data_IF_803613433564
#
_entry.id   IF_803613433564
#
_cell.length_a   1.000
_cell.length_b   1.000
_cell.length_c   1.000
_cell.angle_alpha   90.00
_cell.angle_beta   90.00
_cell.angle_gamma   90.00
#
_symmetry.space_group_name_H-M   'P 1'
#
loop_
_entity.id
_entity.type
_entity.pdbx_description
1 polymer ?
#
# COMPACT_ATOMS: atom_id res chain seq x y z
N UNK A 1 -19.41 21.11 21.30
CA UNK A 1 -19.02 21.77 20.28
C UNK A 1 -19.63 21.62 19.19
N UNK A 2 -19.57 22.74 18.27
CA UNK A 2 -20.25 22.91 17.11
C UNK A 2 -19.44 22.00 15.92
N UNK A 3 -19.87 21.21 15.33
CA UNK A 3 -19.51 20.00 13.88
C UNK A 3 -18.73 20.96 13.38
N UNK A 4 -17.72 20.41 13.09
CA UNK A 4 -16.24 21.18 12.29
C UNK A 4 -17.04 21.18 10.91
N UNK A 5 -16.33 22.74 10.15
CA UNK A 5 -17.13 22.89 8.92
C UNK A 5 -16.26 22.27 7.90
N UNK A 6 -16.59 21.55 7.31
CA UNK A 6 -16.17 20.79 5.61
C UNK A 6 -16.41 21.81 4.63
N UNK A 7 -14.63 21.73 4.21
CA UNK A 7 -14.63 22.72 2.63
C UNK A 7 -14.19 21.78 1.65
N UNK A 8 -14.08 20.43 2.04
CA UNK A 8 -13.89 19.31 0.84
C UNK A 8 -14.34 18.05 1.28
N UNK A 9 -15.02 17.44 0.39
CA UNK A 9 -15.38 15.86 0.47
C UNK A 9 -14.15 15.04 0.00
N UNK A 10 -13.69 13.98 0.65
CA UNK A 10 -13.47 13.28 -0.42
C UNK A 10 -13.14 11.51 0.21
N UNK A 11 -13.25 10.94 -1.26
CA UNK A 11 -14.21 9.76 -0.97
C UNK A 11 -12.69 8.31 -1.66
N UNK A 12 -12.34 7.75 -0.51
CA UNK A 12 -11.37 6.40 -0.73
C UNK A 12 -12.39 5.16 -1.00
N UNK A 13 -11.75 4.26 -1.97
CA UNK A 13 -12.32 3.19 -2.56
C UNK A 13 -11.24 2.29 -2.29
N UNK A 14 -10.80 0.88 -1.50
CA UNK A 14 -10.31 -0.10 -1.63
C UNK A 14 -10.99 -1.02 -2.25
N UNK A 15 -10.59 -1.50 -3.49
CA UNK A 15 -11.10 -3.27 -4.13
C UNK A 15 -10.59 -4.13 -3.61
N UNK A 16 -10.02 -5.01 -2.70
CA UNK A 16 -9.27 -6.13 -2.33
C UNK A 16 -9.77 -7.27 -2.37
N UNK A 17 -8.88 -8.24 -2.76
CA UNK A 17 -9.47 -9.57 -2.96
C UNK A 17 -10.25 -10.49 -1.40
N UNK A 18 -10.37 -9.83 -0.65
CA UNK A 18 -10.96 -10.36 0.40
C UNK A 18 -12.10 -9.43 0.82
N UNK A 19 -11.99 -8.20 0.48
CA UNK A 19 -13.32 -6.83 1.02
C UNK A 19 -12.94 -5.80 0.12
N UNK A 20 -14.20 -5.24 -0.29
CA UNK A 20 -14.16 -3.76 -0.64
C UNK A 20 -14.45 -2.95 0.36
N UNK A 21 -14.03 -1.50 0.49
CA UNK A 21 -14.03 -0.92 1.36
C UNK A 21 -14.52 0.69 1.18
N UNK A 22 -15.08 1.23 1.68
CA UNK A 22 -15.15 3.13 1.48
C UNK A 22 -15.05 3.61 2.18
N UNK A 23 -14.74 4.84 2.26
CA UNK A 23 -14.60 5.47 3.44
C UNK A 23 -14.71 7.34 2.93
N UNK A 24 -15.83 7.80 3.40
CA UNK A 24 -15.72 9.30 2.86
C UNK A 24 -15.68 10.51 4.01
N UNK A 25 -14.43 11.16 3.81
CA UNK A 25 -13.94 11.97 4.56
C UNK A 25 -14.11 13.35 4.34
N UNK A 26 -14.65 14.60 5.24
CA UNK A 26 -14.38 15.46 5.26
C UNK A 26 -13.09 16.36 5.84
N UNK A 27 -12.84 17.29 4.95
CA UNK A 27 -11.41 18.51 5.06
C UNK A 27 -11.68 19.45 5.62
N UNK A 28 -11.16 19.93 6.99
CA UNK A 28 -11.85 21.06 7.41
C UNK A 28 -10.79 22.56 6.79
N UNK A 29 -11.01 23.84 7.40
CA UNK A 29 -10.32 25.05 6.67
C UNK A 29 -8.39 24.63 7.36
N UNK A 30 -8.76 24.24 8.46
CA UNK A 30 -7.18 23.90 9.00
C UNK A 30 -6.83 22.66 8.07
N UNK A 31 -7.28 21.98 7.43
CA UNK A 31 -6.33 20.94 7.06
C UNK A 31 -6.59 19.30 7.86
N UNK A 32 -7.90 19.79 8.58
CA UNK A 32 -8.25 18.61 9.70
C UNK A 32 -9.06 17.33 8.77
N UNK A 33 -8.68 16.17 9.11
CA UNK A 33 -9.37 15.28 8.08
C UNK A 33 -10.54 14.38 9.26
N UNK A 34 -11.99 14.54 8.84
CA UNK A 34 -12.72 13.86 9.78
C UNK A 34 -13.26 12.66 8.81
N UNK A 35 -13.67 11.60 9.45
CA UNK A 35 -14.15 10.40 8.96
C UNK A 35 -15.68 10.90 8.89
N UNK A 36 -16.41 10.66 7.86
CA UNK A 36 -17.66 11.14 7.77
C UNK A 36 -18.70 9.79 8.09
N UNK A 37 -18.40 8.73 6.72
CA UNK A 37 -18.68 7.90 7.05
C UNK A 37 -17.91 6.12 5.89
N UNK A 38 -18.49 5.21 6.61
CA UNK A 38 -17.28 4.28 6.14
C UNK A 38 -18.33 2.57 5.43
N UNK A 39 -18.10 2.06 4.37
CA UNK A 39 -19.21 1.01 4.22
C UNK A 39 -18.07 -0.41 3.52
N UNK A 40 -18.34 -1.39 4.23
CA UNK A 40 -17.59 -2.20 4.01
C UNK A 40 -18.40 -3.53 3.53
N UNK A 41 -18.09 -4.33 2.30
CA UNK A 41 -18.67 -5.62 2.12
C UNK A 41 -17.55 -6.82 1.71
N UNK A 42 -18.12 -7.65 1.89
CA UNK A 42 -17.07 -8.82 1.57
C UNK A 42 -16.53 -9.27 -0.14
N UNK A 43 -15.87 -9.19 -0.11
CA UNK A 43 -15.09 -9.06 -2.00
C UNK A 43 -16.10 -10.48 -2.90
N UNK A 44 -16.34 -10.25 -4.01
CA UNK A 44 -16.65 -11.04 -5.05
C UNK A 44 -16.63 -10.35 -5.97
N UNK A 45 -15.82 -11.34 -7.10
CA UNK A 45 -15.23 -10.96 -8.25
C UNK A 45 -14.02 -10.77 -8.76
N UNK A 46 -13.23 -10.55 -7.66
CA UNK A 46 -11.72 -10.10 -7.60
C UNK A 46 -11.05 -10.99 -6.77
N UNK A 47 -9.94 -11.71 -7.85
CA UNK A 47 -9.03 -12.93 -7.49
C UNK A 47 -7.64 -12.25 -7.98
N UNK A 48 -6.69 -12.16 -6.55
CA UNK A 48 -5.22 -11.58 -6.10
C UNK A 48 -5.20 -10.10 -7.01
N UNK A 49 -6.00 -9.51 -6.82
CA UNK A 49 -6.46 -8.47 -7.05
C UNK A 49 -6.54 -7.82 -8.20
N UNK A 50 -7.04 -8.88 -9.15
CA UNK A 50 -7.56 -8.78 -10.47
C UNK A 50 -9.37 -8.72 -10.80
N UNK A 51 -9.76 -7.76 -11.48
CA UNK A 51 -11.10 -7.98 -11.29
C UNK A 51 -11.38 -9.08 -12.42
N UNK A 52 -11.98 -10.38 -12.03
CA UNK A 52 -12.43 -11.64 -12.35
C UNK A 52 -13.87 -11.83 -12.86
N UNK A 53 -14.35 -11.09 -12.18
CA UNK A 53 -16.32 -10.58 -12.54
C UNK A 53 -16.40 -9.44 -12.38
N UNK A 54 -16.85 -8.62 -13.48
CA UNK A 54 -17.21 -7.37 -13.56
C UNK A 54 -18.46 -6.77 -12.98
N UNK A 55 -19.40 -7.76 -13.08
CA UNK A 55 -20.72 -7.39 -12.87
C UNK A 55 -20.92 -8.09 -10.81
N UNK A 56 -20.34 -8.46 -10.86
CA UNK A 56 -20.39 -8.71 -9.43
C UNK A 56 -19.34 -7.75 -8.39
N UNK A 57 -18.04 -7.22 -9.16
CA UNK A 57 -17.14 -6.46 -8.70
C UNK A 57 -18.24 -5.08 -8.53
N UNK A 58 -18.29 -4.56 -9.61
CA UNK A 58 -19.64 -3.26 -9.52
C UNK A 58 -20.45 -3.38 -8.42
N UNK A 59 -21.29 -4.25 -8.27
CA UNK A 59 -22.54 -4.46 -7.44
C UNK A 59 -21.58 -4.67 -5.96
N UNK A 60 -20.54 -5.13 -5.90
CA UNK A 60 -20.28 -5.04 -4.37
C UNK A 60 -19.31 -3.38 -4.02
N UNK A 61 -18.56 -2.64 -5.07
CA UNK A 61 -18.58 -1.59 -5.33
C UNK A 61 -19.61 -0.69 -4.76
N UNK A 62 -20.53 -0.76 -5.30
CA UNK A 62 -21.81 -0.24 -5.17
C UNK A 62 -22.44 -0.08 -3.83
N UNK A 63 -22.69 -1.47 -2.96
CA UNK A 63 -23.00 -1.46 -2.12
C UNK A 63 -22.20 -0.85 -0.74
N UNK A 64 -20.44 -1.37 -1.01
CA UNK A 64 -19.62 -0.45 -0.21
C UNK A 64 -19.87 1.03 -0.36
N UNK A 65 -20.22 1.86 -1.12
CA UNK A 65 -20.55 3.15 -1.28
C UNK A 65 -21.83 3.89 -0.52
N UNK A 66 -22.62 2.56 -0.86
CA UNK A 66 -24.08 2.99 -0.31
C UNK A 66 -24.28 2.76 1.27
N UNK A 67 -23.20 2.16 1.41
CA UNK A 67 -23.35 1.97 2.80
C UNK A 67 -22.13 3.48 3.46
N UNK A 68 -21.18 3.57 2.62
CA UNK A 68 -20.32 5.01 3.39
C UNK A 68 -21.37 5.83 3.69
N UNK A 69 -22.42 6.40 2.28
CA UNK A 69 -23.00 7.50 1.94
C UNK A 69 -24.29 7.60 2.82
N UNK A 70 -25.05 6.35 3.28
CA UNK A 70 -26.09 6.49 4.26
C UNK A 70 -25.32 6.54 5.88
N UNK A 71 -24.06 6.53 6.09
CA UNK A 71 -23.55 6.77 7.14
C UNK A 71 -22.96 8.17 7.36
N UNK A 72 -22.63 8.87 5.98
CA UNK A 72 -22.51 10.06 6.37
C UNK A 72 -23.36 10.95 5.83
N UNK A 73 -24.86 10.81 5.15
CA UNK A 73 -25.59 11.32 5.10
C UNK A 73 -25.49 12.43 3.59
N UNK A 74 -24.40 11.96 2.71
CA UNK A 74 -24.32 12.15 1.25
C UNK A 74 -24.05 11.44 0.42
N UNK A 75 -24.25 12.04 -0.76
CA UNK A 75 -24.09 11.53 -2.47
C UNK A 75 -22.71 11.56 -2.95
N UNK A 76 -22.46 10.95 -3.27
CA UNK A 76 -20.78 10.92 -3.45
C UNK A 76 -20.78 10.40 -5.35
N UNK A 77 -20.27 11.32 -5.85
CA UNK A 77 -19.95 11.07 -7.10
C UNK A 77 -18.93 10.60 -7.73
N UNK A 78 -17.79 10.93 -7.25
CA UNK A 78 -16.37 10.44 -7.21
C UNK A 78 -14.92 9.88 -5.82
N UNK A 79 -14.22 9.35 -6.42
CA UNK A 79 -13.64 8.29 -5.71
C UNK A 79 -12.42 8.09 -6.11
N UNK A 80 -11.04 8.14 -4.65
CA UNK A 80 -9.74 7.94 -5.24
C UNK A 80 -9.93 6.23 -4.89
N UNK A 81 -9.44 5.54 -6.17
CA UNK A 81 -9.22 4.02 -5.95
C UNK A 81 -7.86 3.33 -5.54
N UNK A 82 -7.67 2.56 -4.56
CA UNK A 82 -6.35 2.25 -4.55
C UNK A 82 -5.70 0.92 -5.49
N UNK A 83 -5.29 1.04 -5.74
CA UNK A 83 -4.53 -0.56 -6.54
C UNK A 83 -3.41 -0.92 -6.17
N UNK A 84 -3.81 -2.57 -5.69
CA UNK A 84 -3.08 -3.71 -4.74
C UNK A 84 -2.93 -4.77 -5.54
N UNK A 85 -2.98 -4.82 -6.97
CA UNK A 85 -2.79 -5.95 -7.32
C UNK A 85 -1.04 -6.33 -7.38
N UNK A 86 -1.18 -7.57 -8.25
CA UNK A 86 0.15 -8.15 -8.23
C UNK A 86 0.82 -7.10 -10.05
N UNK A 87 2.39 -7.28 -9.74
CA UNK A 87 2.64 -6.71 -11.13
C UNK A 87 3.21 -5.12 -11.24
N UNK A 88 2.71 -4.48 -9.84
CA UNK A 88 3.35 -3.01 -9.41
C UNK A 88 4.91 -3.04 -9.98
N UNK A 89 5.47 -2.32 -10.02
CA UNK A 89 7.02 -2.06 -10.28
C UNK A 89 7.17 -0.26 -9.95
N UNK A 90 8.28 -0.13 -9.28
CA UNK A 90 8.72 0.64 -9.43
C UNK A 90 9.97 1.54 -10.24
N UNK A 91 10.41 2.79 -10.38
CA UNK A 91 11.40 2.63 -11.28
C UNK A 91 12.27 4.06 -11.11
N UNK A 92 13.49 4.55 -11.43
CA UNK A 92 13.68 5.77 -11.51
C UNK A 92 13.99 6.96 -12.06
N UNK A 93 13.74 7.48 -12.94
CA UNK A 93 14.34 8.66 -14.21
C UNK A 93 15.33 9.51 -13.32
N UNK A 94 16.56 9.48 -13.38
CA UNK A 94 16.94 10.88 -12.91
C UNK A 94 17.13 12.46 -14.14
N UNK A 95 17.12 13.51 -14.34
CA UNK A 95 16.72 14.29 -14.78
C UNK A 95 17.83 15.55 -14.57
N UNK A 96 18.57 16.27 -15.63
CA UNK A 96 19.70 17.46 -14.90
C UNK A 96 19.33 18.44 -16.27
N UNK A 97 19.00 20.05 -15.95
CA UNK A 97 19.30 20.56 -16.81
C UNK A 97 20.40 22.11 -16.45
N UNK A 98 21.17 22.48 -17.38
CA UNK A 98 22.12 23.65 -16.92
C UNK A 98 21.09 24.85 -16.48
N UNK A 99 21.56 25.56 -16.01
CA UNK A 99 21.23 26.63 -15.35
C UNK A 99 21.91 28.19 -15.43
N UNK A 100 23.11 27.74 -15.79
CA UNK A 100 24.44 28.99 -16.05
C UNK A 100 24.60 29.59 -14.64
N UNK A 101 24.04 29.04 -13.31
CA UNK A 101 24.06 30.05 -12.30
C UNK A 101 23.11 31.10 -11.91
N UNK A 102 22.29 30.84 -12.72
CA UNK A 102 21.49 31.99 -12.23
C UNK A 102 20.58 31.58 -10.88
N UNK A 103 20.12 32.22 -10.56
CA UNK A 103 18.49 32.04 -9.01
C UNK A 103 17.30 31.45 -9.59
N UNK A 104 17.78 30.11 -9.27
CA UNK A 104 16.15 29.34 -9.33
C UNK A 104 15.12 29.44 -8.99
N UNK A 105 14.12 29.83 -10.33
CA UNK A 105 12.56 29.89 -10.33
C UNK A 105 11.68 28.99 -10.23
N UNK A 106 10.20 28.96 -10.36
CA UNK A 106 9.61 28.05 -10.70
C UNK A 106 9.42 27.62 -11.76
N UNK A 107 9.67 28.85 -12.83
CA UNK A 107 9.26 28.44 -13.92
C UNK A 107 10.95 27.36 -14.34
N UNK A 108 12.06 27.36 -13.64
CA UNK A 108 13.27 26.58 -14.03
C UNK A 108 12.38 24.66 -13.82
N UNK A 109 11.71 24.83 -12.20
CA UNK A 109 11.72 23.90 -12.29
C UNK A 109 10.65 23.14 -12.79
N UNK A 110 9.37 23.47 -12.98
CA UNK A 110 8.34 23.47 -14.16
C UNK A 110 9.04 23.06 -15.09
N UNK A 111 9.76 23.67 -16.12
CA UNK A 111 10.56 22.75 -17.15
C UNK A 111 11.71 21.83 -16.70
N UNK A 112 12.27 21.94 -15.66
CA UNK A 112 12.84 20.49 -15.73
C UNK A 112 11.81 18.85 -15.27
N UNK A 113 10.88 19.26 -14.62
CA UNK A 113 9.28 18.18 -14.57
C UNK A 113 8.67 17.81 -15.72
N UNK A 114 8.96 18.85 -16.41
CA UNK A 114 8.04 18.76 -17.90
C UNK A 114 8.96 18.02 -18.99
N UNK A 115 10.21 17.94 -19.08
CA UNK A 115 11.71 17.08 -19.55
C UNK A 115 11.57 15.78 -19.14
N UNK A 116 11.37 15.99 -17.89
CA UNK A 116 11.21 14.43 -17.17
C UNK A 116 9.90 13.55 -17.34
N UNK A 117 9.25 14.58 -17.34
CA UNK A 117 7.73 13.49 -17.93
C UNK A 117 8.34 12.92 -19.29
N UNK A 118 8.89 14.02 -20.09
CA UNK A 118 8.82 13.49 -21.80
C UNK A 118 9.93 12.57 -21.86
N UNK A 119 10.70 12.68 -21.06
CA UNK A 119 11.87 10.85 -20.55
C UNK A 119 11.45 9.83 -20.15
N UNK A 120 10.20 9.90 -19.76
CA UNK A 120 9.58 8.45 -19.04
C UNK A 120 9.25 7.28 -20.25
N UNK A 121 9.98 6.42 -20.55
CA UNK A 121 9.17 5.58 -21.09
C UNK A 121 8.55 4.26 -20.60
N UNK A 122 7.06 4.29 -20.53
CA UNK A 122 6.42 3.14 -19.68
C UNK A 122 6.65 1.97 -19.97
N UNK A 123 7.57 1.48 -21.41
CA UNK A 123 7.42 0.09 -21.22
C UNK A 123 5.97 -0.64 -22.28
N UNK A 124 5.21 -0.22 -22.37
CA UNK A 124 3.91 -0.53 -23.19
C UNK A 124 3.25 -0.87 -21.36
N UNK A 125 3.94 -0.24 -19.96
CA UNK A 125 2.95 0.04 -19.29
C UNK A 125 2.00 0.91 -19.14
N UNK A 126 1.21 1.10 -17.64
CA UNK A 126 0.71 2.18 -17.32
C UNK A 126 1.11 2.82 -16.04
N UNK A 127 1.32 4.03 -16.51
CA UNK A 127 2.24 5.12 -15.37
C UNK A 127 1.05 5.81 -14.24
N UNK A 128 1.46 4.82 -12.69
CA UNK A 128 0.46 5.20 -11.78
C UNK A 128 0.35 6.53 -11.16
N UNK A 129 2.15 6.77 -10.69
CA UNK A 129 2.64 7.72 -10.41
C UNK A 129 3.95 8.40 -11.00
N UNK A 130 4.38 9.49 -11.19
CA UNK A 130 5.69 9.89 -11.86
C UNK A 130 5.48 11.48 -10.37
N UNK A 131 6.92 11.21 -9.74
CA UNK A 131 6.58 12.08 -8.43
C UNK A 131 8.18 12.58 -8.46
N UNK A 132 8.28 14.10 -8.06
CA UNK A 132 9.70 14.18 -8.16
C UNK A 132 9.68 14.30 -6.91
N UNK A 133 11.19 13.25 -6.72
CA UNK A 133 11.81 13.36 -5.59
C UNK A 133 12.78 14.74 -4.52
N UNK A 134 13.84 14.15 -4.34
CA UNK A 134 14.68 14.98 -3.82
C UNK A 134 15.55 15.40 -4.91
N UNK A 135 16.00 16.94 -5.07
CA UNK A 135 16.88 17.71 -6.24
C UNK A 135 18.02 17.70 -5.48
N UNK A 136 19.24 18.27 -6.38
CA UNK A 136 20.10 18.13 -6.81
C UNK A 136 21.32 19.35 -7.52
N UNK A 137 21.89 20.26 -6.54
CA UNK A 137 22.39 21.34 -7.21
C UNK A 137 23.68 20.88 -7.07
N UNK A 138 24.20 21.24 -8.21
CA UNK A 138 25.50 21.24 -8.59
C UNK A 138 26.24 20.30 -7.92
N UNK A 139 25.62 18.98 -7.88
CA UNK A 139 26.26 17.72 -7.05
C UNK A 139 25.70 17.84 -5.51
N UNK A 140 25.03 18.66 -5.21
CA UNK A 140 24.60 18.45 -3.68
C UNK A 140 23.26 18.37 -3.84
N UNK A 141 23.16 16.70 -3.01
CA UNK A 141 21.83 15.90 -2.76
C UNK A 141 20.92 16.68 -1.66
N UNK A 142 19.60 16.01 -2.09
CA UNK A 142 18.72 15.92 -0.88
C UNK A 142 18.30 17.34 -0.84
N UNK A 143 17.90 18.41 -1.46
CA UNK A 143 17.19 19.32 -1.29
C UNK A 143 16.08 19.11 -1.89
N UNK A 144 14.97 19.49 -0.72
CA UNK A 144 13.63 19.51 -0.52
C UNK A 144 13.08 20.24 -1.76
N UNK A 145 13.38 21.88 -1.46
CA UNK A 145 13.00 23.24 -2.64
C UNK A 145 14.24 23.29 -3.14
N UNK A 146 14.26 23.61 -4.29
CA UNK A 146 15.49 24.32 -4.61
C UNK A 146 15.44 25.86 -5.02
N UNK A 147 14.15 26.45 -5.25
CA UNK A 147 12.92 27.58 -5.83
C UNK A 147 13.96 28.67 -4.74
N UNK A 148 15.07 29.76 -5.21
CA UNK A 148 15.42 30.60 -4.61
C UNK A 148 16.91 30.15 -4.40
N UNK A 149 17.71 29.82 -4.53
CA UNK A 149 18.53 28.86 -4.60
C UNK A 149 19.64 29.10 -5.61
N UNK A 150 20.81 29.31 -6.05
CA UNK A 150 21.51 29.54 -7.27
C UNK A 150 22.43 28.44 -7.37
N UNK A 151 22.55 27.73 -8.94
CA UNK A 151 22.96 26.64 -9.06
C UNK A 151 23.15 26.91 -10.47
N UNK A 152 25.14 26.15 -10.72
CA UNK A 152 24.86 26.29 -12.76
C UNK A 152 24.28 24.87 -13.01
N UNK A 153 23.75 23.78 -12.11
CA UNK A 153 22.90 22.59 -12.56
C UNK A 153 21.71 22.14 -11.62
N UNK A 154 20.69 21.92 -12.36
CA UNK A 154 19.44 21.60 -11.70
C UNK A 154 19.25 20.01 -11.58
N UNK A 155 19.70 18.98 -10.93
CA UNK A 155 18.81 17.89 -11.00
C UNK A 155 17.39 17.92 -10.23
N UNK A 156 16.47 16.20 -10.75
CA UNK A 156 15.53 15.44 -9.87
C UNK A 156 15.94 14.44 -10.26
N UNK A 157 15.56 13.45 -9.23
CA UNK A 157 14.96 12.23 -9.38
C UNK A 157 13.44 12.26 -9.37
N UNK A 158 12.97 11.27 -10.70
CA UNK A 158 11.46 11.22 -10.86
C UNK A 158 11.39 9.40 -10.47
N UNK A 159 10.64 9.40 -9.35
CA UNK A 159 10.09 8.06 -8.91
C UNK A 159 9.02 8.07 -9.43
N UNK A 160 8.78 6.62 -9.99
CA UNK A 160 7.87 6.02 -11.03
C UNK A 160 7.53 4.77 -10.71
N UNK A 161 6.22 4.83 -10.44
CA UNK A 161 5.26 3.33 -10.00
C UNK A 161 4.59 2.90 -11.60
N UNK A 162 4.72 2.14 -12.02
CA UNK A 162 3.89 1.33 -13.24
C UNK A 162 3.15 0.15 -12.53
N UNK A 163 2.04 -0.32 -13.71
CA UNK A 163 1.76 -1.48 -13.93
C UNK A 163 1.06 -1.96 -15.18
N UNK A 164 0.79 -2.89 -14.86
CA UNK A 164 0.23 -3.77 -16.29
C UNK A 164 -1.59 -2.91 -16.35
N UNK A 165 -1.63 -2.16 -17.95
CA UNK A 165 -2.62 -1.07 -17.96
C UNK A 165 -4.02 -2.13 -18.07
N UNK A 166 -4.39 -3.22 -18.26
CA UNK A 166 -5.17 -4.27 -18.26
C UNK A 166 -6.01 -4.00 -17.46
N UNK A 167 -5.22 -4.72 -16.37
CA UNK A 167 -5.93 -4.79 -15.00
C UNK A 167 -6.74 -3.47 -14.06
N UNK A 168 -5.70 -2.28 -14.37
CA UNK A 168 -6.00 -0.97 -13.90
C UNK A 168 -7.14 -0.67 -15.12
N UNK A 169 -7.40 -0.56 -16.24
CA UNK A 169 -8.75 -0.36 -16.81
C UNK A 169 -10.15 -1.03 -16.64
N UNK A 170 -9.64 -2.30 -15.82
CA UNK A 170 -10.98 -3.15 -16.04
C UNK A 170 -11.36 -2.49 -14.15
N UNK A 171 -10.32 -2.35 -13.27
CA UNK A 171 -10.49 -1.76 -12.01
C UNK A 171 -11.52 -0.13 -12.07
N UNK A 172 -10.66 0.33 -13.14
CA UNK A 172 -11.59 1.85 -13.39
C UNK A 172 -12.89 1.61 -13.85
N UNK A 173 -12.67 0.70 -14.94
CA UNK A 173 -14.12 0.13 -15.09
C UNK A 173 -15.26 -0.35 -14.54
N UNK A 174 -15.14 -1.47 -13.66
CA UNK A 174 -15.80 -1.56 -12.54
C UNK A 174 -16.20 -0.71 -11.37
N UNK A 175 -15.66 0.59 -11.46
CA UNK A 175 -15.95 1.53 -10.34
C UNK A 175 -16.89 2.60 -10.96
N UNK A 176 -16.46 2.58 -12.62
CA UNK A 176 -17.38 3.60 -13.23
C UNK A 176 -18.53 3.02 -13.96
N UNK A 177 -18.83 1.41 -13.46
CA UNK A 177 -20.01 0.95 -14.07
C UNK A 177 -21.14 1.01 -12.92
N UNK A 178 -20.29 1.13 -11.53
CA UNK A 178 -21.19 1.92 -10.21
C UNK A 178 -21.45 2.86 -10.27
N UNK A 179 -21.08 4.04 -11.00
CA UNK A 179 -22.11 5.26 -11.24
C UNK A 179 -20.60 6.04 -10.48
N UNK A 180 -19.60 5.85 -10.66
CA UNK A 180 -18.65 6.91 -9.69
C UNK A 180 -17.96 7.55 -10.87
N UNK A 181 -17.16 8.45 -10.49
CA UNK A 181 -15.93 9.17 -11.39
C UNK A 181 -14.98 8.60 -10.63
N UNK A 182 -13.44 8.32 -11.44
CA UNK A 182 -12.42 8.13 -10.86
C UNK A 182 -11.20 9.20 -10.50
N UNK A 183 -11.15 10.04 -9.90
CA UNK A 183 -10.24 11.15 -10.24
C UNK A 183 -8.76 10.54 -9.68
N UNK A 184 -8.40 9.34 -9.13
CA UNK A 184 -6.92 9.08 -9.71
C UNK A 184 -7.16 7.36 -9.10
N UNK A 185 -6.40 6.54 -9.98
CA UNK A 185 -5.93 5.34 -9.19
C UNK A 185 -4.70 5.19 -8.65
N UNK A 186 -4.50 5.04 -7.35
CA UNK A 186 -3.19 5.07 -6.41
C UNK A 186 -2.62 3.93 -5.94
N UNK A 187 -1.28 3.79 -5.80
CA UNK A 187 -0.68 2.48 -5.60
C UNK A 187 -1.11 2.27 -4.24
N UNK A 188 -1.29 0.98 -3.84
CA UNK A 188 -1.77 0.97 -2.20
C UNK A 188 -0.36 1.16 -1.20
N UNK A 189 0.98 0.74 -1.73
CA UNK A 189 2.14 1.24 -0.60
C UNK A 189 2.70 2.60 -0.57
N UNK A 190 1.36 3.31 -1.53
CA UNK A 190 1.58 4.94 -1.55
C UNK A 190 0.89 4.86 -0.25
N UNK A 191 -0.25 5.05 -0.56
CA UNK A 191 -1.20 5.44 0.43
C UNK A 191 -0.56 4.96 2.20
N UNK A 192 -0.61 3.14 2.50
CA UNK A 192 -0.52 3.05 2.96
C UNK A 192 0.73 2.87 4.46
N UNK A 193 1.98 3.83 3.20
CA UNK A 193 3.07 4.18 3.84
C UNK A 193 2.75 5.79 4.51
N UNK A 194 1.74 6.17 3.93
CA UNK A 194 1.24 7.71 4.41
C UNK A 194 0.59 7.37 5.84
N UNK A 195 -0.21 6.55 6.02
CA UNK A 195 -1.46 6.39 6.55
C UNK A 195 -0.31 5.53 7.97
N UNK A 196 0.83 4.76 7.95
CA UNK A 196 0.93 3.83 9.08
C UNK A 196 2.84 4.52 9.12
N UNK A 197 3.24 4.87 8.17
CA UNK A 197 5.00 5.49 8.54
C UNK A 197 4.94 6.88 8.91
N UNK A 198 5.69 6.88 10.15
CA UNK A 198 6.02 8.17 10.21
C UNK A 198 7.01 9.46 9.68
N UNK A 199 6.97 10.38 9.45
CA UNK A 199 8.27 10.80 8.47
C UNK A 199 9.64 10.76 9.07
N UNK A 200 9.87 10.58 10.22
CA UNK A 200 11.30 9.79 10.33
C UNK A 200 11.27 8.73 10.36
N UNK A 201 10.56 7.65 9.97
CA UNK A 201 10.85 6.20 9.86
C UNK A 201 10.68 6.17 8.13
N UNK A 202 10.29 6.94 7.56
CA UNK A 202 10.54 7.13 5.95
C UNK A 202 11.93 7.98 5.60
N UNK A 203 12.19 8.79 6.36
CA UNK A 203 13.19 9.19 6.15
C UNK A 203 14.95 8.64 6.78
N UNK A 204 14.60 7.96 7.48
CA UNK A 204 16.13 6.90 8.17
C UNK A 204 16.05 5.78 7.48
N UNK A 205 14.70 5.40 6.84
CA UNK A 205 14.67 3.92 5.85
C UNK A 205 13.47 2.87 6.71
N UNK A 206 12.47 2.62 5.96
CA UNK A 206 11.71 1.48 6.78
C UNK A 206 11.25 0.69 5.61
N UNK A 207 11.22 -1.06 5.75
CA UNK A 207 10.60 -1.61 4.96
C UNK A 207 9.04 -1.87 5.53
N UNK A 208 8.21 -1.13 4.54
CA UNK A 208 6.72 -1.53 4.53
C UNK A 208 6.44 -3.05 3.96
N UNK A 209 5.50 -3.78 4.61
CA UNK A 209 4.73 -4.81 4.04
C UNK A 209 3.63 -5.32 4.37
N UNK A 210 3.06 -5.29 3.20
CA UNK A 210 1.67 -4.87 2.89
C UNK A 210 0.66 -6.75 3.03
N UNK A 211 0.33 -7.17 4.09
CA UNK A 211 0.18 -8.61 3.66
C UNK A 211 -1.52 -8.69 3.37
N UNK A 212 -1.82 -8.88 2.42
CA UNK A 212 -2.78 -8.38 1.95
C UNK A 212 -3.37 -10.29 1.70
N UNK A 213 -4.85 -10.22 1.08
CA UNK A 213 -5.33 -11.74 1.45
C UNK A 213 -4.87 -12.29 -0.16
N UNK A 214 -4.77 -11.95 -1.06
CA UNK A 214 -3.87 -13.10 -2.14
C UNK A 214 -2.43 -12.54 -2.36
N UNK A 215 -2.18 -11.22 -2.48
CA UNK A 215 -0.97 -10.48 -2.93
C UNK A 215 -0.53 -9.88 -1.42
N UNK A 216 0.98 -9.99 -1.63
CA UNK A 216 2.09 -9.37 -0.72
C UNK A 216 2.58 -8.30 -1.12
N UNK A 217 2.67 -6.97 -0.26
CA UNK A 217 3.85 -6.18 -0.89
C UNK A 217 5.04 -5.58 -0.28
N UNK A 218 6.06 -5.74 -0.71
CA UNK A 218 7.43 -5.31 -0.40
C UNK A 218 7.65 -4.15 -0.65
N UNK A 219 7.69 -3.02 -0.09
CA UNK A 219 8.25 -1.39 -0.13
C UNK A 219 9.07 -1.03 0.72
N UNK A 220 9.76 -0.33 -0.05
CA UNK A 220 10.90 0.58 0.88
C UNK A 220 11.00 1.83 0.87
N UNK A 221 11.24 2.54 2.27
CA UNK A 221 11.09 3.95 2.11
C UNK A 221 12.12 4.49 3.05
N UNK A 222 12.94 5.73 2.08
CA UNK A 222 13.76 5.82 2.48
C UNK A 222 14.05 8.03 1.84
N UNK A 223 14.63 8.51 2.66
CA UNK A 223 14.69 10.42 2.18
C UNK A 223 13.38 10.42 1.95
N UNK A 224 12.17 10.32 2.88
CA UNK A 224 10.83 10.57 2.84
C UNK A 224 10.21 9.83 1.80
N UNK A 225 10.80 9.13 0.76
CA UNK A 225 9.82 8.62 -0.01
C UNK A 225 9.78 7.22 -0.03
N UNK A 226 8.86 6.63 -1.31
CA UNK A 226 9.12 5.38 -1.49
C UNK A 226 10.13 4.86 -2.84
N UNK A 227 11.22 4.17 -2.39
CA UNK A 227 12.04 3.99 -3.27
C UNK A 227 11.94 3.21 -4.19
N UNK A 228 11.78 1.66 -3.54
CA UNK A 228 11.45 0.51 -4.54
C UNK A 228 10.55 -0.34 -3.59
N UNK A 229 10.06 -1.17 -4.58
CA UNK A 229 8.83 -2.25 -4.20
C UNK A 229 8.91 -3.35 -5.10
N UNK A 230 8.38 -4.73 -4.61
CA UNK A 230 8.09 -5.56 -4.91
C UNK A 230 6.83 -6.47 -4.92
N UNK A 231 5.96 -7.56 -5.96
CA UNK A 231 4.78 -7.27 -5.27
C UNK A 231 4.75 -9.40 -5.35
N UNK A 232 4.44 -9.83 -4.32
CA UNK A 232 4.69 -11.47 -3.93
C UNK A 232 3.16 -11.90 -4.33
N UNK A 233 3.30 -12.82 -5.11
CA UNK A 233 2.23 -13.72 -5.76
C UNK A 233 1.27 -14.74 -4.70
N UNK A 234 1.30 -14.01 -3.30
CA UNK A 234 0.62 -14.60 -1.92
C UNK A 234 0.32 -14.31 -1.03
N UNK A 235 -0.51 -14.65 -0.20
CA UNK A 235 -1.14 -13.75 0.78
C UNK A 235 -1.92 -14.24 2.03
N UNK A 236 -2.42 -13.68 3.25
CA UNK A 236 -3.53 -14.40 3.97
C UNK A 236 -4.47 -15.63 3.66
N UNK A 237 -4.76 -15.22 2.86
CA UNK A 237 -5.92 -16.29 2.10
C UNK A 237 -5.22 -17.51 1.96
N UNK A 238 -3.71 -18.06 1.61
CA UNK A 238 -3.37 -19.05 1.37
C UNK A 238 -2.98 -19.69 2.75
N UNK A 239 -2.80 -19.02 4.22
CA UNK A 239 -3.35 -19.72 5.29
C UNK A 239 -4.37 -20.43 5.72
N UNK A 240 -5.55 -19.52 4.86
CA UNK A 240 -6.68 -20.15 5.11
C UNK A 240 -7.03 -21.55 4.32
N UNK A 241 -6.13 -21.71 3.12
CA UNK A 241 -6.29 -22.55 2.40
C UNK A 241 -5.84 -23.63 2.77
N UNK A 242 -4.50 -23.79 3.21
CA UNK A 242 -3.29 -24.66 4.05
C UNK A 242 -4.31 -25.02 5.33
N UNK A 243 -4.83 -24.62 6.17
CA UNK A 243 -5.89 -24.70 7.14
C UNK A 243 -7.03 -25.54 6.74
N UNK A 244 -7.66 -25.31 5.60
CA UNK A 244 -9.11 -26.25 4.91
C UNK A 244 -7.97 -27.86 4.69
N UNK A 245 -7.28 -27.31 3.57
CA UNK A 245 -6.31 -28.89 3.24
C UNK A 245 -6.22 -29.40 4.76
N UNK A 246 -5.36 -28.97 5.60
CA UNK A 246 -4.77 -30.11 6.42
C UNK A 246 -6.01 -30.79 7.18
N UNK A 247 -6.83 -29.85 7.53
CA UNK A 247 -8.30 -30.39 8.50
C UNK A 247 -9.52 -31.14 7.45
N UNK A 248 -9.51 -31.26 6.32
CA UNK A 248 -10.05 -31.43 4.97
C UNK A 248 -11.83 -30.73 5.07
N UNK A 249 -11.85 -29.66 5.74
CA UNK A 249 -12.98 -28.64 5.87
C UNK A 249 -12.78 -27.78 4.97
N UNK A 250 -13.80 -27.10 5.13
CA UNK A 250 -14.53 -26.01 4.00
C UNK A 250 -13.51 -24.66 4.20
N UNK A 251 -13.61 -23.98 3.14
CA UNK A 251 -12.56 -22.85 3.45
C UNK A 251 -13.32 -21.29 4.40
N UNK A 252 -14.48 -21.55 4.38
CA UNK A 252 -15.48 -20.86 4.92
C UNK A 252 -15.19 -21.00 6.74
N UNK A 253 -15.35 -22.41 6.75
CA UNK A 253 -14.31 -22.86 8.55
C UNK A 253 -13.32 -22.49 8.84
N UNK A 254 -12.33 -23.13 8.24
CA UNK A 254 -11.09 -22.86 7.93
C UNK A 254 -10.85 -21.13 8.02
N UNK A 255 -11.75 -20.66 7.82
CA UNK A 255 -11.36 -19.10 7.94
C UNK A 255 -11.81 -18.33 9.38
N UNK A 256 -12.63 -19.20 9.65
CA UNK A 256 -13.16 -18.81 10.95
C UNK A 256 -12.17 -19.35 12.07
N UNK A 257 -11.54 -20.56 11.95
CA UNK A 257 -10.93 -20.99 12.67
C UNK A 257 -9.10 -20.14 12.73
N UNK A 258 -9.08 -19.72 11.62
CA UNK A 258 -7.90 -18.66 11.70
C UNK A 258 -8.42 -17.82 12.42
N UNK A 259 -9.11 -16.62 12.04
CA UNK A 259 -9.85 -15.47 12.80
C UNK A 259 -9.91 -15.61 14.37
N UNK A 260 -10.72 -17.32 14.97
CA UNK A 260 -11.04 -16.86 16.47
C UNK A 260 -9.86 -17.62 16.90
N UNK A 261 -8.84 -18.49 16.39
CA UNK A 261 -8.23 -19.51 17.15
C UNK A 261 -6.79 -19.19 16.45
N UNK A 262 -6.19 -18.63 15.48
CA UNK A 262 -5.19 -18.46 14.67
C UNK A 262 -4.21 -17.44 15.29
N UNK A 263 -3.20 -17.92 15.37
CA UNK A 263 -1.65 -17.16 16.24
C UNK A 263 -0.50 -17.69 15.24
N UNK A 264 0.34 -16.68 15.33
CA UNK A 264 1.80 -16.66 14.95
C UNK A 264 2.51 -17.68 15.94
N UNK A 265 2.13 -17.45 17.02
CA UNK A 265 2.79 -17.89 18.46
C UNK A 265 2.15 -18.98 18.76
N UNK A 266 3.15 -19.92 19.40
CA UNK A 266 2.82 -20.79 19.91
C UNK A 266 2.65 -21.18 21.72
N UNK A 267 2.05 -21.67 22.62
CA UNK A 267 1.59 -21.42 24.14
C UNK A 267 1.95 -23.22 23.99
N UNK A 268 2.59 -23.45 25.18
CA UNK A 268 1.70 -24.86 25.74
C UNK A 268 0.46 -25.16 26.04
N UNK A 269 -0.06 -24.10 26.62
CA UNK A 269 -1.79 -24.14 26.86
C UNK A 269 -2.19 -24.75 25.34
N UNK A 270 -1.79 -24.51 23.95
CA UNK A 270 -2.95 -24.56 23.12
C UNK A 270 -2.79 -26.02 22.79
N UNK A 271 -1.90 -26.94 22.83
CA UNK A 271 -2.02 -28.68 23.14
C UNK A 271 -3.25 -28.97 23.68
N UNK A 272 -3.66 -28.23 24.80
CA UNK A 272 -4.67 -28.82 26.04
C UNK A 272 -6.53 -28.01 25.27
N UNK A 273 -6.01 -26.72 24.53
CA UNK A 273 -7.21 -26.40 24.04
C UNK A 273 -7.97 -26.54 22.38
N UNK A 274 -8.99 -27.65 22.87
CA UNK A 274 -9.85 -28.41 21.64
C UNK A 274 -10.51 -27.68 20.84
N UNK A 275 -10.18 -27.83 19.71
CA UNK A 275 -11.51 -26.84 18.82
C UNK A 275 -12.17 -28.05 17.75
N UNK A 276 -13.38 -28.09 17.97
CA UNK A 276 -14.71 -29.07 17.42
C UNK A 276 -14.34 -28.24 16.40
N UNK A 277 -14.34 -29.29 14.79
CA UNK A 277 -14.60 -29.34 13.50
C UNK A 277 -16.34 -29.68 13.29
N UNK A 278 -16.56 -28.69 12.08
CA UNK A 278 -17.84 -28.84 11.33
C UNK A 278 -17.43 -30.17 10.68
N UNK A 279 -18.44 -31.33 10.82
CA UNK A 279 -18.20 -32.48 9.40
C UNK A 279 -18.47 -31.92 8.37
N UNK A 280 -17.04 -32.32 7.42
CA UNK A 280 -17.79 -31.81 6.12
C UNK A 280 -18.94 -32.81 5.44
N UNK A 281 -18.93 -33.86 5.32
CA UNK A 281 -20.05 -34.89 5.38
C UNK A 281 -20.93 -35.24 6.70
N UNK A 282 -22.48 -35.26 6.59
CA UNK A 282 -23.18 -36.23 7.13
C UNK A 282 -22.42 -37.29 7.65
N UNK A 283 -21.49 -37.44 8.68
CA UNK A 283 -21.36 -38.44 9.91
C UNK A 283 -22.26 -39.02 10.86
N UNK A 284 -22.20 -40.65 11.22
CA UNK A 284 -23.06 -41.24 11.89
C UNK A 284 -21.87 -41.14 13.05
N UNK A 285 -20.76 -39.96 13.67
CA UNK A 285 -19.95 -40.66 14.51
C UNK A 285 -19.79 -38.80 15.38
N UNK A 286 -18.77 -38.63 16.35
CA UNK A 286 -18.54 -37.44 17.32
C UNK A 286 -17.28 -36.50 15.98
N UNK A 287 -18.29 -35.36 15.76
CA UNK A 287 -17.42 -34.06 15.62
C UNK A 287 -15.96 -34.40 15.30
N UNK A 288 -15.46 -34.16 14.61
CA UNK A 288 -13.63 -34.17 14.51
C UNK A 288 -13.26 -33.04 15.42
N UNK A 289 -11.89 -33.46 15.94
CA UNK A 289 -11.51 -32.72 16.95
C UNK A 289 -9.70 -32.57 16.54
N UNK A 290 -9.42 -31.03 16.66
CA UNK A 290 -8.14 -30.95 16.75
C UNK A 290 -7.71 -29.85 17.63
N UNK A 291 -6.16 -30.02 18.11
CA UNK A 291 -5.80 -28.75 19.18
C UNK A 291 -5.21 -27.89 18.81
N UNK A 292 -5.77 -26.64 19.16
CA UNK A 292 -5.31 -25.66 18.87
C UNK A 292 -3.69 -25.31 18.47
N UNK A 293 -2.41 -25.82 19.04
CA UNK A 293 -1.26 -26.35 18.99
C UNK A 293 -1.25 -27.05 17.55
N UNK A 294 -2.50 -27.15 16.98
CA UNK A 294 -2.30 -28.22 15.54
C UNK A 294 -2.35 -27.15 14.36
N UNK A 295 -3.65 -26.26 14.58
CA UNK A 295 -3.96 -25.43 14.00
C UNK A 295 -2.63 -24.10 13.60
N UNK A 296 -1.86 -23.76 14.85
CA UNK A 296 -0.85 -23.18 15.13
C UNK A 296 0.46 -23.62 13.88
N UNK A 297 0.56 -25.03 14.08
CA UNK A 297 2.02 -25.66 13.46
C UNK A 297 1.36 -25.20 11.93
N UNK A 298 0.06 -25.66 11.92
CA UNK A 298 -0.05 -25.12 10.10
C UNK A 298 -0.20 -23.55 9.52
N UNK A 299 -0.64 -22.89 10.65
CA UNK A 299 -0.24 -21.58 10.13
C UNK A 299 1.20 -20.60 10.31
N UNK A 300 2.06 -21.42 11.33
CA UNK A 300 3.45 -21.09 10.86
C UNK A 300 4.38 -21.68 9.56
N UNK A 301 3.61 -22.96 9.72
CA UNK A 301 4.98 -23.88 8.20
C UNK A 301 4.60 -22.48 7.12
N UNK A 302 2.78 -22.04 6.70
CA UNK A 302 2.68 -21.22 5.95
C UNK A 302 3.51 -19.72 5.88
N UNK A 303 3.77 -19.28 7.26
CA UNK A 303 4.28 -18.47 7.47
C UNK A 303 5.73 -18.13 7.70
N UNK A 304 6.70 -19.21 7.65
CA UNK A 304 7.88 -19.58 7.66
C UNK A 304 8.16 -19.78 6.05
N UNK A 305 7.90 -20.33 5.04
CA UNK A 305 7.03 -19.77 4.16
C UNK A 305 7.09 -18.70 3.25
N UNK A 306 6.18 -17.80 3.89
CA UNK A 306 5.92 -16.43 3.42
C UNK A 306 7.37 -15.42 4.09
N UNK A 307 7.75 -15.59 5.55
CA UNK A 307 8.86 -14.88 5.68
C UNK A 307 10.15 -14.94 5.04
N UNK A 308 9.88 -15.88 4.29
CA UNK A 308 11.53 -16.70 3.79
C UNK A 308 11.07 -15.57 2.15
N UNK A 309 10.09 -15.90 1.45
CA UNK A 309 10.01 -15.15 0.67
C UNK A 309 9.96 -13.49 0.69
N UNK A 310 9.78 -13.14 1.27
CA UNK A 310 9.99 -11.51 1.90
C UNK A 310 11.13 -11.12 2.36
N UNK A 311 11.98 -12.03 3.07
CA UNK A 311 13.06 -11.89 3.05
C UNK A 311 14.55 -12.29 2.22
N UNK A 312 13.87 -12.58 0.93
CA UNK A 312 14.66 -12.55 -0.12
C UNK A 312 14.47 -11.59 -1.00
N UNK A 313 12.84 -10.88 -0.78
CA UNK A 313 12.39 -10.06 -1.42
C UNK A 313 13.55 -8.56 -1.11
N UNK A 314 13.36 -8.85 0.13
CA UNK A 314 13.92 -7.37 1.08
C UNK A 314 15.60 -7.44 0.39
N UNK A 315 16.44 -8.97 0.33
CA UNK A 315 18.09 -8.80 0.20
C UNK A 315 17.62 -8.44 -1.26
N UNK A 316 17.08 -8.69 -2.25
CA UNK A 316 17.12 -8.48 -3.61
C UNK A 316 16.58 -6.69 -4.16
N UNK A 317 16.02 -6.32 -3.18
CA UNK A 317 15.75 -5.31 -2.94
C UNK A 317 16.66 -3.96 -2.04
N UNK A 318 17.65 -4.80 -1.74
CA UNK A 318 19.03 -4.33 -1.26
C UNK A 318 18.90 -3.35 0.47
N UNK A 319 17.41 -3.92 1.08
CA UNK A 319 17.69 -3.87 2.51
C UNK A 319 18.28 -4.32 3.11
N UNK A 320 19.36 -4.00 3.16
CA UNK A 320 20.28 -5.02 4.14
C UNK A 320 21.06 -3.77 5.08
N UNK A 321 21.09 -4.28 6.05
CA UNK A 321 21.94 -3.61 7.06
C UNK A 321 20.93 -3.89 8.54
N UNK A 322 22.31 -3.46 9.70
CA UNK A 322 21.54 -3.71 10.84
C UNK A 322 21.19 -3.33 11.70
N UNK A 323 21.01 -1.87 11.82
CA UNK A 323 20.70 -1.09 12.59
C UNK A 323 19.56 0.00 12.18
N UNK A 324 18.40 0.01 12.82
CA UNK A 324 17.62 1.17 12.86
C UNK A 324 16.34 0.85 11.61
N UNK A 325 16.58 -0.17 10.98
CA UNK A 325 15.88 -0.20 10.11
C UNK A 325 14.80 -1.36 10.53
N UNK A 326 13.61 -0.32 10.44
CA UNK A 326 12.41 -1.93 11.00
C UNK A 326 11.92 -2.29 9.68
N UNK A 327 10.52 -3.35 10.00
CA UNK A 327 9.88 -3.76 9.14
C UNK A 327 8.29 -2.90 9.72
N UNK A 328 7.17 -2.62 8.38
CA UNK A 328 6.49 -2.41 9.14
C UNK A 328 5.02 -3.15 8.67
N UNK A 329 4.43 -3.75 9.30
CA UNK A 329 3.37 -4.79 8.65
C UNK A 329 2.25 -4.12 8.55
N UNK A 330 1.36 -4.01 7.59
CA UNK A 330 0.08 -3.81 7.04
C UNK A 330 -1.00 -4.75 6.29
N UNK A 331 -2.14 -4.00 6.56
CA UNK A 331 -2.75 -5.23 5.81
C UNK A 331 -3.33 -5.96 6.46
N UNK A 332 -4.62 -6.77 6.15
CA UNK A 332 -5.16 -8.08 6.72
C UNK A 332 -4.17 -9.04 7.42
N UNK A 333 -3.28 -9.50 6.96
CA UNK A 333 -2.48 -10.41 7.50
C UNK A 333 -1.45 -10.11 8.79
N UNK A 334 -1.93 -8.91 8.60
CA UNK A 334 -0.70 -8.16 10.47
C UNK A 334 -2.00 -8.17 11.24
N UNK A 335 -3.51 -8.38 11.21
CA UNK A 335 -4.20 -8.78 11.93
C UNK A 335 -4.25 -9.89 13.09
N UNK A 336 -3.01 -10.70 12.12
CA UNK A 336 -2.55 -12.44 12.79
C UNK A 336 -2.09 -11.95 14.27
N UNK A 337 -2.39 -12.87 15.86
CA UNK A 337 -1.86 -12.41 16.32
C UNK A 337 -0.72 -13.12 16.38
N UNK A 338 0.24 -12.35 17.54
CA UNK A 338 1.34 -12.72 17.73
C UNK A 338 2.81 -11.97 16.11
N UNK A 339 2.16 -11.93 15.17
CA UNK A 339 2.82 -11.82 13.82
C UNK A 339 3.76 -10.87 13.94
N UNK A 340 4.21 -9.67 14.59
CA UNK A 340 4.89 -9.00 14.78
C UNK A 340 6.44 -9.43 15.66
N UNK A 341 6.28 -10.46 16.76
CA UNK A 341 7.02 -10.77 17.07
C UNK A 341 7.65 -11.45 16.42
N UNK A 342 6.99 -12.47 15.74
CA UNK A 342 7.46 -13.88 14.75
C UNK A 342 7.92 -13.27 13.85
N UNK A 343 7.75 -12.14 13.02
CA UNK A 343 8.33 -11.21 11.56
C UNK A 343 9.72 -11.27 12.62
N UNK A 344 9.97 -10.39 13.48
CA UNK A 344 11.18 -10.06 13.92
C UNK A 344 12.03 -10.82 14.10
N UNK A 345 11.66 -12.81 14.47
CA UNK A 345 12.42 -13.47 14.70
C UNK A 345 12.43 -14.25 13.25
N UNK A 346 11.92 -13.93 12.44
CA UNK A 346 12.37 -14.75 11.47
C UNK A 346 13.17 -14.14 10.77
N UNK A 347 13.12 -12.65 9.63
CA UNK A 347 13.63 -11.65 9.63
C UNK A 347 14.76 -11.33 10.43
N UNK A 348 15.14 -11.19 11.48
CA UNK A 348 16.09 -10.70 12.52
C UNK A 348 15.86 -9.19 12.22
N UNK A 349 14.97 -8.57 12.22
CA UNK A 349 15.03 -6.94 12.26
C UNK A 349 13.80 -7.01 13.57
N UNK A 350 13.70 -5.52 13.83
CA UNK A 350 12.55 -4.73 14.64
C UNK A 350 11.43 -5.12 13.67
N UNK A 351 10.37 -5.55 14.19
CA UNK A 351 9.21 -5.39 13.50
C UNK A 351 7.89 -4.67 14.50
N UNK A 352 6.99 -4.07 13.68
CA UNK A 352 5.40 -3.73 14.47
C UNK A 352 4.90 -4.09 13.32
N UNK A 353 3.33 -3.86 13.85
CA UNK A 353 2.00 -3.73 13.18
C UNK A 353 1.83 -2.30 13.19
N UNK A 354 1.69 -1.73 11.91
CA UNK A 354 1.57 -0.14 11.69
C UNK A 354 0.02 -0.49 11.59
N UNK A 355 -0.67 0.69 12.27
CA UNK A 355 -2.21 1.04 12.37
C UNK A 355 -2.32 3.09 11.29
N UNK A 356 -3.67 2.82 11.14
CA UNK A 356 -3.68 4.61 10.05
C UNK A 356 -4.09 5.42 11.38
N UNK A 357 -3.14 6.50 10.85
CA UNK A 357 -2.97 7.93 11.76
C UNK A 357 -3.85 9.09 11.01
N UNK A 358 -3.84 9.70 11.43
CA UNK A 358 -4.46 11.08 10.64
C UNK A 358 -5.75 11.08 10.50
N UNK A 359 -6.91 10.32 10.17
CA UNK A 359 -7.68 10.67 10.72
C UNK A 359 -8.64 10.86 11.99
N UNK A 360 -9.50 11.93 11.91
CA UNK A 360 -10.29 12.13 13.21
C UNK A 360 -11.56 10.94 13.05
N UNK A 361 -12.14 10.16 14.20
CA UNK A 361 -13.36 9.55 14.30
C UNK A 361 -13.56 8.41 13.27
N UNK A 362 -12.10 7.78 13.19
CA UNK A 362 -12.15 6.76 12.75
C UNK A 362 -12.84 5.38 13.27
N UNK A 363 -13.44 4.64 13.07
CA UNK A 363 -14.35 3.81 14.24
C UNK A 363 -13.21 2.69 14.24
N UNK A 364 -13.21 2.26 15.78
CA UNK A 364 -12.36 1.27 16.00
C UNK A 364 -11.87 0.23 14.85
N UNK A 365 -13.35 -0.64 14.27
CA UNK A 365 -13.46 -1.53 14.30
C UNK A 365 -12.55 -1.21 12.30
N UNK A 366 -12.44 0.17 12.15
CA UNK A 366 -11.16 0.42 10.90
C UNK A 366 -10.25 1.26 11.34
N UNK A 367 -9.73 0.87 12.29
CA UNK A 367 -8.38 1.81 12.99
C UNK A 367 -7.49 0.78 12.85
N UNK A 368 -7.48 -1.26 12.49
CA UNK A 368 -6.38 -1.78 11.84
C UNK A 368 -6.05 -1.71 11.05
N UNK A 369 -4.67 -2.60 11.16
CA UNK A 369 -3.45 -2.76 9.50
C UNK A 369 -4.41 -2.63 8.64
N UNK A 370 -5.22 -3.52 8.57
CA UNK A 370 -6.35 -3.75 7.32
C UNK A 370 -6.77 -2.60 7.05
N UNK A 371 -6.65 -1.49 7.29
CA UNK A 371 -7.30 -0.04 6.23
C UNK A 371 -6.63 0.69 6.33
N UNK A 372 -5.14 0.36 6.29
CA UNK A 372 -3.80 1.27 6.44
C UNK A 372 -4.06 2.14 4.49
N UNK A 373 -4.35 1.13 3.79
CA UNK A 373 -4.55 2.04 2.52
C UNK A 373 -5.51 2.82 2.26
N UNK A 374 -6.94 2.46 2.81
CA UNK A 374 -7.87 3.28 2.70
C UNK A 374 -7.81 4.38 3.32
N UNK A 375 -7.28 4.82 4.66
CA UNK A 375 -6.91 5.65 5.34
C UNK A 375 -5.62 6.59 4.33
N UNK A 376 -5.10 5.92 4.07
CA UNK A 376 -4.17 6.60 3.19
C UNK A 376 -4.39 7.24 1.99
N UNK A 377 -4.97 6.47 1.50
CA UNK A 377 -5.92 7.14 0.20
C UNK A 377 -6.37 8.65 0.25
N UNK A 378 -7.25 8.64 1.87
CA UNK A 378 -7.63 10.04 2.45
C UNK A 378 -6.64 11.06 2.39
N UNK A 379 -5.41 10.38 2.92
CA UNK A 379 -4.68 11.26 3.18
C UNK A 379 -4.19 11.67 1.90
N UNK A 380 -3.56 11.15 0.85
CA UNK A 380 -3.23 11.16 -0.08
C UNK A 380 -3.80 12.42 -0.92
N UNK A 381 -5.02 12.10 -0.78
CA UNK A 381 -5.76 13.16 -1.59
C UNK A 381 -5.70 14.38 -1.06
N UNK A 382 -6.05 14.58 -0.06
CA UNK A 382 -6.10 15.40 0.62
C UNK A 382 -4.22 16.62 0.64
N UNK A 383 -3.73 15.54 0.28
CA UNK A 383 -2.49 16.46 0.19
C UNK A 383 -1.89 17.19 -0.86
N UNK A 384 -3.09 16.85 -1.61
CA UNK A 384 -2.76 17.19 -3.44
C UNK A 384 -1.00 17.24 -4.19
N UNK A 385 -0.82 15.82 -4.06
CA UNK A 385 0.42 15.75 -3.79
C UNK A 385 0.95 15.87 -6.05
N UNK A 386 2.02 16.90 -6.17
CA UNK A 386 2.64 16.59 -7.29
C UNK A 386 2.96 15.49 -7.81
N UNK A 387 1.44 15.23 -9.62
CA UNK A 387 2.45 14.36 -10.29
C UNK A 387 2.67 15.03 -11.79
N UNK A 388 3.75 14.44 -12.18
CA UNK A 388 4.02 14.81 -13.60
C UNK A 388 2.62 14.47 -14.96
N UNK A 389 2.14 13.33 -14.60
CA UNK A 389 1.16 12.91 -15.47
C UNK A 389 0.33 14.32 -15.86
N UNK A 390 -0.30 14.59 -14.97
CA UNK A 390 -1.30 15.96 -14.86
C UNK A 390 -0.45 17.33 -15.16
N UNK A 391 0.91 17.43 -15.68
CA UNK A 391 1.60 18.47 -16.31
C UNK A 391 1.18 18.24 -17.78
N UNK A 392 1.26 19.65 -18.65
CA UNK A 392 1.14 19.64 -19.91
C UNK A 392 2.64 19.32 -20.98
N UNK A 393 2.33 19.15 -21.63
CA UNK A 393 3.31 18.25 -22.58
C UNK A 393 3.78 19.29 -23.36
N UNK A 394 5.35 19.58 -22.69
CA UNK A 394 5.82 20.58 -23.36
C UNK A 394 6.83 19.99 -25.09
N UNK A 395 6.81 20.48 -25.50
CA UNK A 395 8.17 20.22 -26.99
C UNK A 395 9.15 19.74 -26.22
N UNK A 396 9.70 18.80 -27.23
CA UNK A 396 11.04 18.53 -26.40
C UNK A 396 12.19 19.13 -26.62
N UNK A 397 12.58 19.56 -25.75
CA UNK A 397 13.96 20.22 -25.57
C UNK A 397 15.13 19.45 -24.53
N UNK A 398 15.96 18.98 -25.23
CA UNK A 398 17.20 17.82 -25.49
C UNK A 398 16.85 17.14 -23.15
N UNK A 399 16.58 16.42 -23.16
CA UNK A 399 16.72 15.57 -22.29
C UNK A 399 18.24 15.68 -22.01
N UNK A 400 19.39 15.50 -20.74
CA UNK A 400 20.73 14.86 -20.64
C UNK A 400 20.03 13.86 -19.57
N UNK A 401 20.03 12.86 -19.43
CA UNK A 401 20.32 12.08 -17.69
C UNK A 401 20.99 12.56 -17.28
N UNK A 402 21.11 13.10 -15.75
CA UNK A 402 21.78 13.01 -14.87
C UNK A 402 22.44 12.13 -14.59
N UNK A 403 24.02 12.02 -13.94
CA UNK A 403 24.67 11.25 -13.64
C UNK A 403 23.85 10.47 -12.68
N UNK A 404 24.77 9.77 -11.55
CA UNK A 404 24.21 8.94 -10.41
C UNK A 404 22.91 9.30 -9.61
N UNK A 405 22.19 8.64 -9.69
CA UNK A 405 20.86 9.31 -9.14
C UNK A 405 20.97 9.49 -7.55
N UNK A 406 20.45 10.47 -6.95
CA UNK A 406 20.04 10.07 -5.30
C UNK A 406 19.08 8.99 -4.77
N UNK A 407 18.62 8.40 -5.23
CA UNK A 407 18.36 7.28 -5.13
C UNK A 407 18.62 6.34 -5.38
N UNK A 408 20.01 6.24 -6.52
CA UNK A 408 20.97 4.98 -6.27
C UNK A 408 22.08 5.55 -5.36
N UNK A 409 22.11 6.70 -4.76
CA UNK A 409 23.34 7.05 -4.17
C UNK A 409 22.39 6.85 -2.53
N UNK A 410 21.30 7.03 -2.41
CA UNK A 410 20.39 6.66 -0.94
C UNK A 410 20.60 5.11 -1.07
N UNK A 411 20.03 4.01 -2.35
CA UNK A 411 20.59 2.84 -2.72
C UNK A 411 21.59 2.28 -2.09
N UNK A 412 22.68 3.25 -2.39
CA UNK A 412 24.32 2.78 -2.52
C UNK A 412 24.38 3.28 -0.55
N UNK A 413 24.04 4.21 -0.28
CA UNK A 413 24.36 4.12 1.36
C UNK A 413 23.41 3.66 2.22
N UNK A 414 22.14 2.73 1.87
CA UNK A 414 21.89 1.95 2.42
C UNK A 414 22.41 0.49 1.86
N UNK A 415 23.51 0.49 0.67
CA UNK A 415 24.37 -0.48 0.85
C UNK A 415 25.30 -0.57 1.69
N UNK A 416 25.97 0.70 1.80
CA UNK A 416 27.80 1.07 2.16
C UNK A 416 28.04 1.56 4.08
N UNK A 417 26.43 1.54 4.45
CA UNK A 417 26.66 1.80 5.76
C UNK A 417 27.18 0.34 6.59
N UNK A 418 27.76 -0.62 5.93
CA UNK A 418 27.66 -1.73 6.59
C UNK A 418 29.88 -2.05 6.03
#
# INVERSE_FOLDING_TARGET
>A
MAPPRIEKIITALDVGSWKVCALIAGQTADGQLHVLGTGQRESRGVQRGYVADMEQTEHIVREAIEQAERIAGLNIDDVWVAFSAGGLISDVAPIESELGGHRIEKEDVDDLLAAGRAGIDPEGRMILHAQPALYTLDGLNGVKNPIGLHADRLGVDIHIIMADGAPVRNLEAAVRQAHLDVNAVVASPIAAGLACLSDEERDLGVALVELGAAVTTVSLYAGGMLVEMASLPFGASDITDDIASAFGIRRSQAQRLQSFYGSASASPRDNNEIIELEPGAPTNGDSPRITRAQLVSVIRQRLDAMMGEIGRTLKDLHFVGPIGRQVVLVGGGADLKGIADYTQVALGRAARVGRPRGLHGLPDAHSGPAFATLAGLVLYAASDPVDLRDLPMMAQDVYKPAGTSILHRLMAALKSSF
#
